data_IF_188298284220
#
_entry.id   IF_188298284220
#
_cell.length_a   1.000
_cell.length_b   1.000
_cell.length_c   1.000
_cell.angle_alpha   90.00
_cell.angle_beta   90.00
_cell.angle_gamma   90.00
#
_symmetry.space_group_name_H-M   'P 1'
#
loop_
_entity.id
_entity.type
_entity.pdbx_description
1 polymer ?
#
# COMPACT_ATOMS: atom_id res chain seq x y z
N UNK A 1 -27.50 -5.84 7.99
CA UNK A 1 -26.12 -6.13 8.11
C UNK A 1 -25.25 -5.02 8.14
N UNK A 2 -24.36 -5.13 8.82
CA UNK A 2 -23.27 -4.29 8.71
C UNK A 2 -22.46 -3.81 7.79
N UNK A 3 -21.82 -2.48 7.44
CA UNK A 3 -21.18 -2.14 5.73
C UNK A 3 -19.94 -3.35 5.87
N UNK A 4 -19.27 -3.59 4.96
CA UNK A 4 -18.19 -4.55 4.72
C UNK A 4 -17.21 -3.18 4.71
N UNK A 5 -16.09 -3.63 5.36
CA UNK A 5 -14.59 -2.87 5.58
C UNK A 5 -13.33 -3.66 4.51
N UNK A 6 -12.99 -3.00 3.61
CA UNK A 6 -11.85 -3.00 2.65
C UNK A 6 -10.79 -2.84 3.26
N UNK A 7 -10.24 -3.39 3.67
CA UNK A 7 -8.59 -2.68 4.22
C UNK A 7 -7.63 -2.50 3.42
N UNK A 8 -7.40 -2.90 1.82
CA UNK A 8 -6.72 -3.10 1.15
C UNK A 8 -7.33 -2.78 -0.55
N UNK A 9 -7.35 -1.51 -0.94
CA UNK A 9 -7.94 -0.89 -1.53
C UNK A 9 -7.08 -0.39 -2.23
N UNK A 10 -7.00 -0.28 -4.16
CA UNK A 10 -5.69 1.02 -5.00
C UNK A 10 -6.36 1.96 -5.55
N UNK A 11 -6.97 2.72 -5.33
CA UNK A 11 -7.31 4.20 -5.29
C UNK A 11 -6.16 4.41 -6.26
N UNK A 12 -6.58 5.08 -7.51
CA UNK A 12 -5.01 5.47 -8.59
C UNK A 12 -5.21 7.09 -8.20
N UNK A 13 -5.27 7.74 -7.25
CA UNK A 13 -5.11 9.31 -6.71
C UNK A 13 -4.25 9.39 -5.87
N UNK A 14 -3.22 10.01 -5.61
CA UNK A 14 -2.96 10.90 -7.11
C UNK A 14 -2.32 10.14 -8.18
N UNK A 15 -2.09 10.60 -9.25
CA UNK A 15 -1.50 9.83 -11.01
C UNK A 15 -2.11 9.17 -11.88
N UNK A 16 -2.82 7.93 -11.80
CA UNK A 16 -3.55 7.68 -12.64
C UNK A 16 -4.77 7.52 -12.20
N UNK A 17 -5.46 8.75 -12.23
CA UNK A 17 -6.89 9.17 -12.18
C UNK A 17 -7.58 8.67 -13.48
N UNK A 18 -7.47 8.56 -14.84
CA UNK A 18 -8.08 7.95 -15.91
C UNK A 18 -8.34 6.92 -15.67
N UNK A 19 -7.90 5.92 -14.68
CA UNK A 19 -7.89 4.60 -14.28
C UNK A 19 -8.72 4.30 -13.13
N UNK A 20 -8.97 5.12 -12.23
CA UNK A 20 -9.85 5.29 -10.48
C UNK A 20 -9.34 6.90 -10.18
N UNK A 21 -10.43 7.16 -9.22
CA UNK A 21 -10.29 8.43 -8.51
C UNK A 21 -10.35 7.79 -7.33
N UNK A 22 -10.43 9.01 -6.71
CA UNK A 22 -10.88 8.78 -4.92
C UNK A 22 -12.54 8.86 -4.77
N UNK A 23 -13.12 9.55 -5.78
CA UNK A 23 -14.83 9.90 -5.80
C UNK A 23 -15.17 8.81 -6.44
N UNK A 24 -14.84 8.18 -7.25
CA UNK A 24 -15.08 6.91 -8.81
C UNK A 24 -15.35 5.71 -7.87
N UNK A 25 -14.04 5.47 -6.98
CA UNK A 25 -13.61 4.20 -6.43
C UNK A 25 -14.78 4.04 -5.36
N UNK A 26 -14.51 4.96 -4.30
CA UNK A 26 -15.24 5.14 -3.22
C UNK A 26 -16.42 4.88 -3.06
N UNK A 27 -17.16 5.78 -4.52
CA UNK A 27 -18.56 5.52 -4.99
C UNK A 27 -18.87 3.71 -5.50
N UNK A 28 -18.26 3.41 -6.26
CA UNK A 28 -18.58 1.88 -6.58
C UNK A 28 -18.17 0.77 -5.44
N UNK A 29 -17.70 1.31 -4.26
CA UNK A 29 -17.45 0.67 -3.20
C UNK A 29 -18.59 0.76 -2.31
N UNK A 30 -19.70 1.98 -2.56
CA UNK A 30 -20.72 2.26 -1.54
C UNK A 30 -21.84 1.04 -2.33
N UNK A 31 -21.44 1.20 -3.58
CA UNK A 31 -22.79 0.62 -4.25
C UNK A 31 -22.43 -0.89 -4.46
N UNK A 32 -21.78 -1.31 -4.49
CA UNK A 32 -21.05 -2.96 -3.53
C UNK A 32 -21.24 -3.48 -2.00
N UNK A 33 -21.54 -2.78 -1.67
CA UNK A 33 -21.90 -2.72 0.14
C UNK A 33 -20.66 -2.52 1.28
N UNK A 34 -19.51 -2.06 0.57
CA UNK A 34 -18.19 -1.97 1.35
C UNK A 34 -18.37 -0.25 1.69
N UNK A 35 -18.74 -0.09 3.23
CA UNK A 35 -18.60 1.54 3.68
C UNK A 35 -17.62 2.06 4.30
N UNK A 36 -16.54 1.24 4.85
CA UNK A 36 -15.20 1.85 5.04
C UNK A 36 -14.16 1.23 4.17
N UNK A 37 -13.24 2.12 3.87
CA UNK A 37 -11.71 1.59 3.26
C UNK A 37 -10.50 2.66 3.81
N UNK A 38 -9.90 1.51 3.56
CA UNK A 38 -8.18 2.14 3.78
C UNK A 38 -7.05 1.35 2.64
N UNK A 39 -7.02 2.85 1.77
CA UNK A 39 -6.05 3.41 0.50
C UNK A 39 -4.55 2.57 0.76
N UNK A 40 -4.65 2.37 0.09
CA UNK A 40 -3.00 1.76 -0.27
C UNK A 40 -1.90 3.48 -0.53
N UNK A 41 -0.66 3.68 -0.31
CA UNK A 41 0.32 4.00 -0.60
C UNK A 41 0.60 4.71 -1.86
N UNK A 42 1.05 3.57 -2.77
CA UNK A 42 1.47 3.40 -4.18
C UNK A 42 0.90 3.88 -5.04
N UNK A 43 0.83 5.25 -5.15
CA UNK A 43 0.58 6.48 -5.75
C UNK A 43 1.67 7.17 -6.17
N UNK A 44 1.21 7.83 -7.28
CA UNK A 44 2.15 8.94 -7.85
C UNK A 44 1.96 10.38 -7.90
N UNK A 45 2.54 10.81 -6.84
CA UNK A 45 3.56 10.73 -6.05
C UNK A 45 3.20 9.72 -5.09
N UNK A 46 4.23 8.72 -4.33
CA UNK A 46 3.69 7.59 -3.02
C UNK A 46 2.75 8.60 -1.85
N UNK A 47 2.30 7.90 -1.32
CA UNK A 47 1.74 8.60 -0.12
C UNK A 47 3.26 7.89 1.31
N UNK A 48 4.28 8.42 1.12
CA UNK A 48 5.52 8.15 2.14
C UNK A 48 5.98 9.06 2.68
N UNK A 49 5.45 10.62 2.70
CA UNK A 49 6.32 11.59 3.72
C UNK A 49 4.47 12.37 4.28
N UNK A 50 4.76 13.21 5.16
CA UNK A 50 3.75 14.11 6.05
C UNK A 50 2.97 14.58 5.43
N UNK A 51 3.45 15.31 3.80
CA UNK A 51 3.50 16.26 3.06
C UNK A 51 2.44 15.44 2.08
N UNK A 52 3.00 14.38 1.68
CA UNK A 52 1.95 14.53 0.39
C UNK A 52 1.15 13.21 1.20
N UNK A 53 0.96 13.08 2.68
CA UNK A 53 -0.07 12.55 3.37
C UNK A 53 -1.39 13.14 3.29
N UNK A 54 -0.94 14.36 4.20
CA UNK A 54 -1.57 15.78 4.27
C UNK A 54 -2.30 16.08 3.32
N UNK A 55 -1.70 15.83 1.43
CA UNK A 55 -2.31 16.58 -0.02
C UNK A 55 -3.68 15.34 -0.17
N UNK A 56 -3.54 14.34 0.27
CA UNK A 56 -4.05 13.30 0.21
C UNK A 56 -5.64 13.20 0.86
N UNK A 57 -5.46 13.55 2.10
CA UNK A 57 -6.25 13.94 3.03
C UNK A 57 -6.86 15.20 2.58
N UNK A 58 -6.82 16.11 2.17
CA UNK A 58 -7.28 17.08 1.83
C UNK A 58 -8.42 16.45 0.20
N UNK A 59 -7.04 15.68 -0.74
CA UNK A 59 -7.89 15.52 -2.10
C UNK A 59 -9.26 14.95 -1.31
N UNK A 60 -9.56 13.71 -0.65
CA UNK A 60 -10.03 12.87 -0.18
C UNK A 60 -11.19 13.45 0.36
N UNK A 61 -11.05 15.13 1.02
CA UNK A 61 -12.41 15.66 1.92
C UNK A 61 -13.96 16.04 0.69
N UNK A 62 -14.63 15.81 1.44
CA UNK A 62 -16.04 16.18 0.82
C UNK A 62 -16.06 15.30 -1.08
N UNK A 63 -15.45 14.50 -1.06
CA UNK A 63 -15.30 13.37 -2.77
C UNK A 63 -15.68 11.99 -2.03
N UNK A 64 -14.71 11.53 -0.81
CA UNK A 64 -15.26 9.89 -0.22
C UNK A 64 -16.82 9.97 -0.56
N UNK A 65 -17.57 8.77 -0.64
CA UNK A 65 -18.79 8.31 -0.47
C UNK A 65 -19.00 7.35 0.85
N UNK A 66 -17.95 7.14 1.14
CA UNK A 66 -17.36 5.66 2.63
C UNK A 66 -16.77 6.27 3.37
N UNK A 67 -16.36 6.23 4.57
CA UNK A 67 -15.56 6.01 5.35
C UNK A 67 -14.23 5.76 4.90
N UNK A 68 -13.20 6.53 5.02
CA UNK A 68 -12.04 6.47 4.32
C UNK A 68 -10.98 6.52 5.67
N UNK A 69 -9.98 6.07 5.75
CA UNK A 69 -8.35 6.26 6.03
C UNK A 69 -7.31 5.68 4.95
N UNK A 70 -6.21 6.35 5.54
CA UNK A 70 -5.27 6.06 4.18
C UNK A 70 -3.89 5.49 5.04
N UNK A 71 -3.18 4.38 4.13
CA UNK A 71 -1.91 3.75 4.85
C UNK A 71 -0.42 5.10 4.28
N UNK A 72 0.55 4.92 5.22
CA UNK A 72 1.42 5.40 5.31
C UNK A 72 2.77 4.61 4.19
N UNK A 73 3.26 4.87 3.22
CA UNK A 73 4.09 3.91 2.38
C UNK A 73 5.56 4.23 3.27
N UNK A 74 5.92 2.89 3.91
CA UNK A 74 7.29 2.67 4.65
C UNK A 74 7.93 2.48 3.40
N UNK A 75 9.54 3.32 3.15
CA UNK A 75 10.67 3.13 3.11
C UNK A 75 12.21 3.07 4.02
N UNK A 76 13.09 3.04 3.50
CA UNK A 76 14.47 2.56 4.22
C UNK A 76 14.78 4.55 4.59
N UNK A 77 14.08 5.25 4.14
CA UNK A 77 14.47 6.73 4.22
C UNK A 77 13.50 7.24 5.15
N UNK A 78 12.74 7.16 5.77
CA UNK A 78 11.56 7.61 6.40
C UNK A 78 11.05 6.83 8.18
N UNK A 79 11.98 6.22 8.02
CA UNK A 79 11.61 5.20 9.19
C UNK A 79 11.27 6.11 10.46
N UNK A 80 12.12 7.20 10.71
CA UNK A 80 11.73 8.51 11.47
C UNK A 80 10.82 8.83 11.58
N UNK A 81 9.84 9.36 10.67
CA UNK A 81 8.40 9.53 10.49
C UNK A 81 7.13 8.23 11.22
N UNK A 82 7.91 7.31 10.96
CA UNK A 82 6.67 6.02 11.57
C UNK A 82 6.41 6.09 12.60
N UNK A 83 7.05 6.69 13.73
CA UNK A 83 7.02 7.06 15.41
C UNK A 83 5.54 8.12 15.41
N UNK A 84 5.55 9.06 14.41
CA UNK A 84 4.86 10.04 14.86
C UNK A 84 3.80 9.73 14.20
N UNK A 85 3.86 9.11 13.30
CA UNK A 85 1.93 8.70 12.85
C UNK A 85 0.92 8.27 13.74
N UNK A 86 1.39 8.29 14.99
CA UNK A 86 0.71 7.52 16.45
C UNK A 86 -0.96 8.68 16.13
N UNK A 87 -0.36 9.47 15.98
CA UNK A 87 -1.52 10.70 16.37
C UNK A 87 -1.91 11.19 15.51
N UNK A 88 -1.46 10.55 14.16
CA UNK A 88 -1.74 11.17 12.80
C UNK A 88 -3.24 10.87 12.50
N UNK A 89 -4.33 12.09 12.42
CA UNK A 89 -5.59 11.14 12.23
C UNK A 89 -5.90 11.22 10.37
N UNK A 90 -6.64 9.99 10.17
CA UNK A 90 -6.69 9.46 8.40
C UNK A 90 -5.58 8.53 8.44
N UNK A 91 -4.56 8.16 9.44
CA UNK A 91 -3.88 7.53 9.40
C UNK A 91 -3.99 5.69 9.63
N UNK A 92 -4.61 4.85 8.84
CA UNK A 92 -4.86 3.29 9.37
C UNK A 92 -3.53 2.88 9.57
N UNK A 93 -2.90 3.12 9.07
CA UNK A 93 -1.49 2.04 9.88
C UNK A 93 -0.24 2.11 8.45
N UNK A 94 1.00 1.66 8.71
CA UNK A 94 2.53 1.70 7.64
C UNK A 94 1.95 0.34 6.69
N UNK A 95 2.36 0.61 5.61
CA UNK A 95 2.58 -0.18 4.43
C UNK A 95 3.78 -0.34 4.05
N UNK A 96 4.13 -1.69 4.17
CA UNK A 96 5.53 -2.20 3.30
C UNK A 96 5.12 -3.41 2.43
N UNK A 97 6.33 -2.89 1.26
CA UNK A 97 6.39 -3.76 0.34
C UNK A 97 8.05 -4.48 0.29
N UNK A 98 8.12 -5.42 0.99
CA UNK A 98 8.98 -6.26 0.72
C UNK A 98 9.58 -7.32 -0.09
N UNK A 99 8.86 -6.80 -1.68
CA UNK A 99 8.44 -7.54 -2.97
C UNK A 99 7.91 -6.68 -3.60
N UNK A 100 8.20 -6.44 -5.22
CA UNK A 100 7.43 -6.35 -6.36
C UNK A 100 6.08 -4.45 -5.66
N UNK A 101 7.09 -3.68 -5.85
CA UNK A 101 6.38 -2.57 -5.49
C UNK A 101 6.33 -1.43 -6.52
N UNK A 102 5.56 -0.63 -6.96
CA UNK A 102 5.85 0.88 -7.43
C UNK A 102 6.19 1.62 -7.31
N UNK A 103 6.90 2.63 -7.56
CA UNK A 103 7.45 3.73 -7.13
C UNK A 103 8.71 3.40 -5.95
N UNK A 104 9.16 4.08 -5.46
CA UNK A 104 10.61 4.42 -4.14
C UNK A 104 10.06 3.19 -3.17
N UNK A 105 9.09 2.08 -3.22
CA UNK A 105 8.59 1.73 -2.18
C UNK A 105 8.82 0.49 -1.74
N UNK A 106 9.95 0.31 -2.57
CA UNK A 106 10.16 -1.34 -1.94
C UNK A 106 11.31 -0.85 -1.15
N UNK A 107 10.97 -1.76 0.03
CA UNK A 107 11.92 -2.20 1.30
C UNK A 107 11.96 -3.48 1.52
N UNK A 108 13.23 -4.17 0.41
CA UNK A 108 13.83 -5.49 0.38
C UNK A 108 14.69 -6.20 1.48
N UNK A 109 15.20 -5.19 1.84
CA UNK A 109 16.65 -6.15 2.88
C UNK A 109 15.69 -6.27 4.56
N UNK A 110 16.52 -7.26 4.92
CA UNK A 110 15.87 -8.10 6.13
C UNK A 110 15.87 -7.10 7.28
N UNK A 111 17.37 -6.25 7.09
CA UNK A 111 17.48 -5.29 8.49
C UNK A 111 16.43 -3.84 8.42
N UNK A 112 16.22 -3.34 6.81
CA UNK A 112 15.07 -2.42 6.82
C UNK A 112 13.87 -2.62 7.13
N UNK A 113 13.53 -4.06 6.82
CA UNK A 113 12.50 -4.77 7.06
C UNK A 113 11.83 -4.69 8.42
N UNK A 114 12.84 -5.42 9.55
CA UNK A 114 13.16 -5.19 11.00
C UNK A 114 12.82 -3.24 11.59
N UNK A 115 13.48 -2.73 10.73
CA UNK A 115 13.84 -1.24 11.16
C UNK A 115 12.27 -0.94 10.99
N UNK A 116 12.00 -0.57 10.10
CA UNK A 116 10.05 0.28 10.03
C UNK A 116 9.57 -0.94 10.85
N UNK A 117 9.40 -2.56 10.74
CA UNK A 117 8.55 -2.81 12.01
C UNK A 117 9.02 -2.07 13.57
N UNK A 118 9.95 -2.34 13.93
CA UNK A 118 10.34 -1.82 15.37
C UNK A 118 10.43 -0.37 15.35
N UNK A 119 10.38 0.43 14.46
CA UNK A 119 9.63 2.00 14.09
C UNK A 119 8.45 2.34 14.19
N UNK A 120 7.47 1.58 14.22
CA UNK A 120 6.03 1.80 13.80
C UNK A 120 5.38 1.39 15.12
N UNK A 121 4.53 2.41 15.76
CA UNK A 121 3.35 2.71 16.73
C UNK A 121 2.39 2.03 15.99
N UNK A 122 2.17 2.19 14.63
CA UNK A 122 0.98 1.43 14.30
C UNK A 122 1.16 0.19 13.37
N UNK A 123 -0.14 -0.40 13.24
CA UNK A 123 -0.26 -1.69 12.63
C UNK A 123 0.55 -1.71 11.10
N UNK A 124 1.82 -2.55 10.69
CA UNK A 124 2.02 -2.60 10.06
C UNK A 124 1.58 -3.79 8.85
N UNK A 125 1.22 -3.50 7.72
CA UNK A 125 0.27 -3.97 6.88
C UNK A 125 1.53 -4.53 5.72
N UNK A 126 2.16 -5.68 5.47
CA UNK A 126 3.23 -6.45 4.72
C UNK A 126 2.78 -7.00 3.56
N UNK A 127 3.38 -6.51 2.00
CA UNK A 127 3.12 -7.21 1.18
C UNK A 127 4.39 -7.97 0.81
N UNK A 128 4.11 -9.39 1.17
CA UNK A 128 5.14 -10.12 1.91
C UNK A 128 5.73 -11.17 0.57
N UNK A 129 6.32 -10.64 -0.39
CA UNK A 129 7.47 -11.39 -1.61
C UNK A 129 8.87 -11.12 -1.03
N UNK A 130 9.46 -12.47 -1.23
CA UNK A 130 11.22 -12.04 -1.47
C UNK A 130 11.61 -11.58 -3.02
N UNK A 131 12.19 -10.78 -2.75
CA UNK A 131 12.36 -10.10 -3.93
C UNK A 131 13.61 -10.60 -4.76
N UNK A 132 14.80 -10.93 -4.05
CA UNK A 132 15.79 -12.10 -4.25
C UNK A 132 15.68 -13.07 -5.04
N UNK A 133 14.55 -13.69 -4.34
CA UNK A 133 13.93 -14.95 -4.78
C UNK A 133 12.91 -14.68 -6.65
N UNK A 134 12.39 -13.99 -6.23
CA UNK A 134 11.68 -13.17 -7.32
C UNK A 134 12.54 -12.90 -9.10
N UNK A 135 13.49 -11.97 -8.09
CA UNK A 135 15.03 -11.99 -9.22
C UNK A 135 15.47 -13.63 -9.94
N UNK A 136 15.73 -14.20 -9.10
CA UNK A 136 16.55 -15.46 -9.42
C UNK A 136 15.65 -16.23 -10.26
N UNK A 137 14.02 -16.32 -9.47
CA UNK A 137 12.84 -17.12 -10.70
C UNK A 137 12.86 -16.77 -12.03
N UNK A 138 13.02 -15.44 -11.86
CA UNK A 138 12.54 -14.41 -12.83
C UNK A 138 13.82 -15.30 -14.50
N UNK A 139 14.70 -15.77 -14.57
CA UNK A 139 15.60 -16.06 -14.76
C UNK A 139 15.25 -17.42 -16.06
N UNK A 140 14.00 -17.90 -15.12
CA UNK A 140 13.33 -19.71 -15.38
C UNK A 140 12.34 -19.10 -16.29
N UNK A 141 11.68 -18.10 -16.42
CA UNK A 141 10.64 -17.54 -17.17
C UNK A 141 11.26 -17.60 -18.76
N UNK A 142 12.22 -16.83 -18.74
CA UNK A 142 12.83 -16.98 -20.26
C UNK A 142 13.13 -18.25 -20.66
N UNK A 143 13.07 -19.48 -19.75
CA UNK A 143 13.52 -20.99 -20.20
C UNK A 143 12.26 -21.43 -20.66
N UNK A 144 10.80 -20.90 -20.39
CA UNK A 144 9.65 -21.08 -20.66
C UNK A 144 9.28 -22.35 -19.24
N UNK A 145 10.48 -22.20 -17.81
CA UNK A 145 10.36 -23.12 -16.74
C UNK A 145 9.04 -22.41 -15.99
N UNK A 146 8.49 -21.50 -16.16
CA UNK A 146 7.87 -20.77 -15.50
C UNK A 146 6.69 -20.22 -15.46
N UNK A 147 5.04 -21.15 -15.20
CA UNK A 147 3.75 -20.46 -15.87
C UNK A 147 2.97 -20.21 -15.05
N UNK A 148 3.39 -19.38 -13.93
CA UNK A 148 2.39 -19.11 -12.94
C UNK A 148 3.22 -18.17 -11.75
N UNK A 149 2.38 -17.58 -11.36
CA UNK A 149 3.23 -16.18 -10.82
C UNK A 149 3.29 -16.52 -8.96
N UNK A 150 2.33 -17.85 -8.72
CA UNK A 150 3.45 -18.54 -7.42
C UNK A 150 4.23 -19.05 -7.60
N UNK A 151 4.68 -19.30 -8.97
CA UNK A 151 5.85 -20.76 -9.23
C UNK A 151 7.41 -19.31 -9.13
N UNK A 152 6.71 -18.41 -9.44
CA UNK A 152 7.46 -16.69 -9.42
C UNK A 152 7.71 -16.21 -8.03
N UNK A 153 7.18 -16.48 -7.41
CA UNK A 153 7.36 -15.43 -6.04
C UNK A 153 7.24 -16.67 -4.89
N UNK A 154 6.90 -17.93 -4.85
CA UNK A 154 6.57 -18.05 -4.15
C UNK A 154 6.27 -17.99 -2.96
N UNK A 155 5.38 -17.48 -2.98
CA UNK A 155 4.40 -16.71 -1.70
C UNK A 155 3.25 -17.74 -1.35
N UNK A 156 3.15 -18.72 -1.81
CA UNK A 156 1.83 -19.49 -1.05
C UNK A 156 2.08 -20.92 -1.11
N UNK A 157 3.95 -21.08 -0.67
CA UNK A 157 4.26 -21.93 0.12
C UNK A 157 4.35 -21.96 1.53
#
# INVERSE_FOLDING_TARGET
MPGIIDTQVHFREPGSTDAEDLESGSRAAVLGGVTSLFEMPNTNPPTANLVEFEKKLKAAKNRMHSNYAFYFGATPQNTEQLAQLKNVEGCCGVKLFAGSSTGNLLVDKEADIEKVISSSDRIVSIHSEDEDIIKLRKKFIKQGNVHSHPELSLIHI
#
